data_IF_251338077092
#
_entry.id   IF_251338077092
#
_cell.length_a   1.000
_cell.length_b   1.000
_cell.length_c   1.000
_cell.angle_alpha   90.00
_cell.angle_beta   90.00
_cell.angle_gamma   90.00
#
_symmetry.space_group_name_H-M   'P 1'
#
loop_
_entity.id
_entity.type
_entity.pdbx_description
1 polymer ?
#
# COMPACT_ATOMS: atom_id res chain seq x y z
N UNK A 1 12.21 -12.52 -11.27
CA UNK A 1 11.63 -10.95 -10.02
C UNK A 1 9.85 -11.27 -10.55
N UNK A 2 9.60 -11.03 -9.09
CA UNK A 2 8.05 -11.04 -8.88
C UNK A 2 7.58 -9.44 -9.18
N UNK A 3 6.26 -10.10 -10.04
CA UNK A 3 5.96 -8.47 -10.93
C UNK A 3 5.51 -7.99 -10.10
N UNK A 4 4.86 -6.36 -9.33
CA UNK A 4 4.17 -5.78 -8.14
C UNK A 4 2.83 -6.22 -8.38
N UNK A 5 1.87 -5.90 -7.87
CA UNK A 5 0.47 -6.11 -7.93
C UNK A 5 -0.32 -4.98 -8.50
N UNK A 6 0.68 -3.77 -8.12
CA UNK A 6 0.19 -2.50 -8.53
C UNK A 6 0.85 -1.75 -8.99
N UNK A 7 0.87 -0.29 -9.85
CA UNK A 7 1.52 0.32 -10.67
C UNK A 7 1.39 1.71 -10.07
N UNK A 8 2.59 2.85 -10.40
CA UNK A 8 2.28 4.25 -9.75
C UNK A 8 0.97 4.96 -10.45
N UNK A 9 0.41 5.30 -9.80
CA UNK A 9 -0.88 5.98 -10.54
C UNK A 9 -2.16 5.12 -10.01
N UNK A 10 -1.94 3.38 -9.63
CA UNK A 10 -3.49 3.16 -9.53
C UNK A 10 -3.83 3.66 -7.87
N UNK A 11 -5.23 3.43 -7.72
CA UNK A 11 -5.68 3.44 -6.68
C UNK A 11 -5.88 1.98 -5.64
N UNK A 12 -5.94 2.72 -4.55
CA UNK A 12 -5.74 1.52 -3.92
C UNK A 12 -6.76 1.92 -2.18
N UNK A 13 -6.96 0.96 -1.95
CA UNK A 13 -7.65 1.03 -0.18
C UNK A 13 -6.69 -0.27 0.38
N UNK A 14 -6.58 0.48 2.18
CA UNK A 14 -6.08 -0.29 2.98
C UNK A 14 -7.22 -1.73 3.75
N UNK A 15 -6.53 -2.91 3.80
CA UNK A 15 -7.78 -4.07 4.17
C UNK A 15 -7.35 -4.37 5.50
N UNK A 16 -8.08 -5.60 6.45
CA UNK A 16 -9.23 -5.90 6.20
C UNK A 16 -10.81 -4.34 5.97
N UNK A 17 -10.61 -3.76 6.84
CA UNK A 17 -11.36 -3.00 7.66
C UNK A 17 -11.84 -1.92 6.10
N UNK A 18 -13.27 -1.61 6.29
CA UNK A 18 -13.83 -0.92 5.18
C UNK A 18 -13.72 0.49 5.50
N UNK A 19 -14.18 0.99 7.00
CA UNK A 19 -13.43 2.53 6.78
C UNK A 19 -12.19 2.86 6.87
N UNK A 20 -11.36 2.08 6.08
CA UNK A 20 -9.73 2.50 5.97
C UNK A 20 -9.59 3.79 5.19
N UNK A 21 -8.24 3.99 5.37
CA UNK A 21 -7.59 4.80 4.58
C UNK A 21 -7.36 4.48 2.83
N UNK A 22 -7.67 5.47 1.82
CA UNK A 22 -7.16 5.23 0.67
C UNK A 22 -6.30 6.01 0.04
N UNK A 23 -6.54 6.04 -1.17
CA UNK A 23 -5.01 6.96 -1.91
C UNK A 23 -4.66 6.44 -3.18
N UNK A 24 -3.64 6.60 -3.54
CA UNK A 24 -2.90 6.65 -4.90
C UNK A 24 -1.68 6.23 -4.78
N UNK A 25 -1.22 5.48 -5.49
CA UNK A 25 0.02 4.51 -5.43
C UNK A 25 1.21 5.69 -6.24
N UNK A 26 2.05 6.51 -5.35
CA UNK A 26 2.92 7.27 -5.87
C UNK A 26 4.50 6.78 -5.92
N UNK A 27 4.80 5.51 -5.18
CA UNK A 27 5.83 5.03 -5.06
C UNK A 27 6.21 3.68 -5.02
N UNK A 28 6.90 2.60 -5.32
CA UNK A 28 7.16 1.08 -4.91
C UNK A 28 9.03 1.22 -5.06
N UNK A 29 9.22 0.03 -4.15
CA UNK A 29 9.98 -1.23 -3.94
C UNK A 29 10.41 -2.47 -3.52
N UNK A 30 10.87 -3.34 -4.03
CA UNK A 30 11.13 -4.69 -3.73
C UNK A 30 12.35 -4.53 -2.71
N UNK A 31 11.86 -5.08 -1.25
CA UNK A 31 12.59 -4.95 -0.29
C UNK A 31 12.35 -5.76 0.85
N UNK A 32 13.82 -6.49 1.59
CA UNK A 32 13.52 -7.71 2.54
C UNK A 32 12.78 -7.26 3.56
N UNK A 33 12.23 -8.39 4.19
CA UNK A 33 11.36 -8.92 5.00
C UNK A 33 12.20 -9.28 6.12
N UNK A 34 12.73 -9.09 7.48
CA UNK A 34 12.98 -9.54 8.12
C UNK A 34 11.89 -10.15 8.94
N UNK A 35 11.61 -11.39 8.47
CA UNK A 35 10.04 -12.20 9.55
C UNK A 35 10.98 -13.23 10.52
N UNK A 36 10.43 -13.09 12.03
CA UNK A 36 11.20 -13.62 13.29
C UNK A 36 11.02 -15.25 13.22
N UNK A 37 10.66 -15.90 11.89
CA UNK A 37 10.29 -17.35 11.65
C UNK A 37 11.27 -18.22 10.29
N UNK A 38 12.09 -17.19 9.48
CA UNK A 38 12.57 -17.67 8.63
C UNK A 38 13.90 -17.08 8.40
N UNK A 39 14.68 -17.95 8.23
CA UNK A 39 16.10 -18.12 7.98
C UNK A 39 16.46 -17.48 6.78
N UNK A 40 15.77 -17.35 5.66
CA UNK A 40 16.00 -16.63 4.65
C UNK A 40 14.83 -15.02 4.66
N UNK A 41 15.32 -13.93 4.08
CA UNK A 41 14.67 -12.92 4.27
C UNK A 41 13.17 -13.16 3.43
N UNK A 42 12.79 -12.80 3.32
CA UNK A 42 11.22 -12.72 2.24
C UNK A 42 11.28 -11.05 1.72
N UNK A 43 11.24 -11.34 0.40
CA UNK A 43 11.08 -9.83 -0.53
C UNK A 43 9.98 -9.81 -0.31
N UNK A 44 8.76 -8.48 -0.47
CA UNK A 44 8.09 -8.17 -0.72
C UNK A 44 7.67 -6.72 -1.51
N UNK A 45 6.45 -6.68 -2.16
CA UNK A 45 7.18 -4.77 -2.83
C UNK A 45 5.93 -4.07 -1.46
N UNK A 46 6.50 -3.07 -0.97
CA UNK A 46 5.95 -1.85 -0.77
C UNK A 46 5.68 -0.92 -1.68
N UNK A 47 4.47 -0.36 -1.26
CA UNK A 47 3.87 0.81 -2.03
C UNK A 47 3.75 2.32 -0.85
N UNK A 48 4.64 3.23 -1.98
CA UNK A 48 4.48 4.55 -1.11
C UNK A 48 3.03 5.03 -1.80
N UNK A 49 1.93 5.37 -0.61
CA UNK A 49 0.45 5.57 -0.97
C UNK A 49 0.13 7.55 -0.59
N UNK A 50 0.07 8.25 -1.63
CA UNK A 50 -0.31 9.13 -1.44
C UNK A 50 -2.15 9.23 -1.02
N UNK A 51 -2.19 9.51 0.50
CA UNK A 51 -3.57 9.68 0.69
C UNK A 51 -4.33 11.13 -0.02
N UNK A 52 -5.52 10.20 -0.29
CA UNK A 52 -6.84 11.19 -0.99
C UNK A 52 -7.17 12.55 0.45
N UNK A 53 -7.23 13.33 -0.01
CA UNK A 53 -7.91 14.52 0.68
C UNK A 53 -9.25 14.49 1.83
N UNK A 54 -9.64 13.48 1.55
CA UNK A 54 -11.01 12.80 2.16
C UNK A 54 -10.57 11.55 3.10
N UNK A 55 -9.86 11.13 3.23
CA UNK A 55 -9.07 10.06 3.17
C UNK A 55 -9.16 9.98 5.02
N UNK A 56 -9.65 8.73 6.27
CA UNK A 56 -9.54 9.15 7.66
C UNK A 56 -8.21 9.78 8.16
N UNK A 57 -7.20 9.54 7.68
CA UNK A 57 -6.13 9.63 8.37
C UNK A 57 -5.25 11.26 7.47
N UNK A 58 -5.65 11.28 6.36
CA UNK A 58 -5.46 12.55 6.00
C UNK A 58 -5.29 14.04 6.59
N UNK A 59 -5.87 14.33 7.50
CA UNK A 59 -5.49 15.66 9.03
C UNK A 59 -4.02 15.04 9.30
N UNK A 60 -3.85 13.89 9.56
CA UNK A 60 -2.35 13.48 10.64
C UNK A 60 -0.89 13.19 9.29
N UNK A 61 -1.71 12.72 7.85
CA UNK A 61 -0.30 12.24 7.29
C UNK A 61 -0.63 12.10 5.92
N UNK A 62 0.44 12.68 4.79
CA UNK A 62 -0.39 13.22 3.42
C UNK A 62 0.16 12.01 2.87
N UNK A 63 1.30 10.48 3.35
CA UNK A 63 2.10 9.57 2.44
C UNK A 63 2.74 8.66 3.69
N UNK A 64 1.91 7.04 3.66
CA UNK A 64 2.18 6.38 4.23
C UNK A 64 2.91 5.19 3.09
N UNK A 65 3.41 3.88 4.20
CA UNK A 65 3.91 2.97 3.11
C UNK A 65 2.74 1.99 3.70
N UNK A 66 2.81 0.83 2.97
CA UNK A 66 2.15 -0.16 2.78
C UNK A 66 2.68 -1.19 2.09
N UNK A 67 2.67 -2.67 2.84
CA UNK A 67 2.70 -4.29 2.72
C UNK A 67 2.18 -4.04 1.20
N UNK A 68 1.99 -4.95 0.19
CA UNK A 68 1.51 -5.49 -1.39
C UNK A 68 0.75 -5.94 -0.55
N UNK A 69 0.04 -6.75 0.12
CA UNK A 69 -0.84 -7.78 1.23
C UNK A 69 -1.99 -6.77 1.60
N UNK A 70 -1.33 -5.57 2.50
CA UNK A 70 -2.25 -4.92 3.11
C UNK A 70 -3.49 -3.55 2.25
N UNK A 71 -3.24 -4.23 0.91
CA UNK A 71 -3.89 -2.87 0.02
C UNK A 71 -4.47 -4.12 -0.87
N UNK A 72 -5.80 -3.33 -1.51
CA UNK A 72 -6.62 -4.08 -2.62
C UNK A 72 -6.70 -2.78 -3.79
N UNK A 73 -7.20 -3.01 -4.96
CA UNK A 73 -7.42 -1.80 -5.98
C UNK A 73 -8.34 -1.19 -5.38
N UNK A 74 -9.02 0.10 -5.30
CA UNK A 74 -9.77 1.05 -5.35
C UNK A 74 -10.62 1.71 -6.35
N UNK A 75 -11.84 1.43 -6.86
CA UNK A 75 -12.27 2.57 -7.57
C UNK A 75 -13.53 3.16 -6.87
N UNK A 76 -13.10 4.39 -6.82
CA UNK A 76 -13.95 5.54 -6.76
C UNK A 76 -14.78 4.89 -7.71
N UNK A 77 -17.02 4.53 -6.92
CA UNK A 77 -17.71 5.01 -7.94
C UNK A 77 -17.97 6.44 -8.31
N UNK A 78 -17.71 6.89 -9.63
CA UNK A 78 -18.37 8.39 -9.93
C UNK A 78 -19.45 8.58 -9.76
#
# INVERSE_FOLDING_TARGET
MQQPKYTIGDRCRWIPMTTTDWGTIIGQVFAPVETSQSLSPQWIWFYLVLLDPDSPSRPWVITDWAEENDLEQFQASE
#
